data_IF_385089691135
#
_entry.id   IF_385089691135
#
_cell.length_a   1.000
_cell.length_b   1.000
_cell.length_c   1.000
_cell.angle_alpha   90.00
_cell.angle_beta   90.00
_cell.angle_gamma   90.00
#
_symmetry.space_group_name_H-M   'P 1'
#
loop_
_entity.id
_entity.type
_entity.pdbx_description
1 polymer ?
#
# COMPACT_ATOMS: atom_id res chain seq x y z
N UNK A 1 -4.31 -4.21 -6.11
CA UNK A 1 -4.87 -4.19 -5.17
C UNK A 1 -5.49 -3.09 -5.03
N UNK A 2 -6.97 -2.82 -4.41
CA UNK A 2 -7.91 -1.89 -4.44
C UNK A 2 -8.54 -1.82 -2.72
N UNK A 3 -8.38 -0.47 -2.92
CA UNK A 3 -8.92 0.06 -1.44
C UNK A 3 -10.37 0.20 -1.45
N UNK A 4 -11.45 0.19 -0.67
CA UNK A 4 -12.42 0.38 -1.09
C UNK A 4 -12.69 1.76 -1.48
N UNK A 5 -11.93 3.05 -1.16
CA UNK A 5 -12.27 4.14 -1.87
C UNK A 5 -12.16 3.91 -3.31
N UNK A 6 -11.07 3.00 -4.21
CA UNK A 6 -11.52 3.01 -5.34
C UNK A 6 -12.79 2.18 -6.18
N UNK A 7 -13.17 1.38 -5.15
CA UNK A 7 -14.01 0.26 -5.24
C UNK A 7 -15.23 1.31 -5.93
N UNK A 8 -15.63 1.98 -4.83
CA UNK A 8 -16.52 2.77 -4.85
C UNK A 8 -16.46 3.90 -5.55
N UNK A 9 -15.49 4.49 -6.05
CA UNK A 9 -14.72 5.91 -7.22
C UNK A 9 -15.41 5.56 -8.40
N UNK A 10 -14.81 4.33 -8.61
CA UNK A 10 -15.03 3.70 -10.03
C UNK A 10 -15.82 3.26 -10.62
N UNK A 11 -16.82 3.07 -9.84
CA UNK A 11 -17.72 1.56 -10.14
C UNK A 11 -17.57 0.19 -10.19
N UNK A 12 -16.53 -0.06 -8.91
CA UNK A 12 -16.20 -1.53 -9.19
C UNK A 12 -17.43 -2.12 -7.97
N UNK A 13 -17.89 -1.04 -6.82
CA UNK A 13 -18.78 -1.29 -6.09
C UNK A 13 -20.46 -2.11 -6.33
N UNK A 14 -20.82 -1.25 -7.97
CA UNK A 14 -21.66 -1.29 -8.56
C UNK A 14 -22.36 -2.88 -9.13
N UNK A 15 -20.75 -3.75 -9.19
CA UNK A 15 -20.65 -5.21 -9.65
C UNK A 15 -20.43 -5.84 -8.75
N UNK A 16 -20.22 -5.69 -7.54
CA UNK A 16 -19.73 -6.54 -6.37
C UNK A 16 -20.42 -6.41 -4.95
N UNK A 17 -20.38 -7.32 -4.39
CA UNK A 17 -21.33 -7.68 -3.22
C UNK A 17 -20.96 -7.72 -1.75
N UNK A 18 -19.20 -7.55 -1.84
CA UNK A 18 -18.59 -8.37 -0.16
C UNK A 18 -17.50 -7.54 -0.40
N UNK A 19 -16.60 -6.83 0.66
CA UNK A 19 -15.51 -6.59 0.84
C UNK A 19 -15.12 -6.90 2.27
N UNK A 20 -13.47 -7.93 2.34
CA UNK A 20 -12.96 -8.57 3.21
C UNK A 20 -12.28 -7.25 3.56
N UNK A 21 -12.01 -7.65 4.93
CA UNK A 21 -11.63 -7.00 5.67
C UNK A 21 -9.95 -7.14 6.02
N UNK A 22 -9.29 -8.13 5.93
CA UNK A 22 -8.10 -8.51 6.48
C UNK A 22 -7.31 -8.41 4.89
N UNK A 23 -6.82 -7.02 4.75
CA UNK A 23 -5.82 -6.90 3.57
C UNK A 23 -4.68 -7.49 3.36
N UNK A 24 -4.22 -7.53 2.58
CA UNK A 24 -2.37 -8.55 2.50
C UNK A 24 -1.40 -7.01 2.14
N UNK A 25 -1.69 -6.14 2.35
CA UNK A 25 -0.92 -4.99 2.14
C UNK A 25 -2.01 -3.71 2.71
N UNK A 26 -1.22 -3.28 3.33
CA UNK A 26 -1.51 -1.63 4.04
C UNK A 26 -1.13 0.00 3.02
N UNK A 27 -0.34 -0.52 1.78
CA UNK A 27 0.40 0.02 0.66
C UNK A 27 0.70 -0.19 -0.10
N UNK A 28 -0.44 0.49 -1.17
CA UNK A 28 0.41 -0.05 -2.73
C UNK A 28 1.56 1.00 -2.96
N UNK A 29 2.72 0.03 -3.45
CA UNK A 29 4.30 1.24 -4.12
C UNK A 29 3.58 1.40 -5.40
N UNK A 30 3.54 2.40 -5.98
CA UNK A 30 3.91 3.29 -7.23
C UNK A 30 4.67 3.80 -7.21
N UNK A 31 5.30 4.67 -8.63
CA UNK A 31 6.35 5.65 -8.98
C UNK A 31 5.90 6.20 -10.69
N UNK A 32 5.95 7.39 -10.33
CA UNK A 32 6.13 8.59 -11.69
C UNK A 32 7.35 7.66 -12.17
N UNK A 33 7.75 7.32 -13.65
CA UNK A 33 9.15 7.26 -14.32
C UNK A 33 8.74 8.52 -15.50
N UNK A 34 10.08 8.99 -16.08
CA UNK A 34 10.42 9.57 -17.29
C UNK A 34 11.32 9.19 -17.60
N UNK A 35 11.53 9.15 -18.90
CA UNK A 35 12.52 8.54 -20.01
C UNK A 35 14.20 9.74 -19.88
N UNK A 36 14.57 8.79 -19.41
CA UNK A 36 16.57 9.42 -18.34
C UNK A 36 16.71 10.85 -20.14
N UNK A 37 16.52 10.71 -21.32
CA UNK A 37 17.00 11.51 -22.29
C UNK A 37 16.59 12.46 -22.71
N UNK A 38 14.77 12.75 -22.41
CA UNK A 38 13.57 13.33 -22.09
C UNK A 38 13.96 14.32 -20.79
N UNK A 39 14.24 13.48 -19.74
CA UNK A 39 14.56 14.16 -18.33
C UNK A 39 15.83 14.85 -18.21
N UNK A 40 17.05 14.35 -19.35
CA UNK A 40 18.09 15.57 -19.77
C UNK A 40 17.49 16.83 -20.19
N UNK A 41 16.97 16.17 -21.38
CA UNK A 41 16.53 17.53 -21.56
C UNK A 41 15.84 18.86 -20.85
N UNK A 42 14.90 18.49 -19.77
CA UNK A 42 14.42 19.60 -19.01
C UNK A 42 15.35 20.52 -17.84
N UNK A 43 15.16 21.65 -17.97
CA UNK A 43 15.62 22.86 -17.74
C UNK A 43 15.34 22.99 -16.08
N UNK A 44 16.73 22.86 -15.06
CA UNK A 44 16.19 22.29 -14.02
C UNK A 44 15.50 22.94 -13.52
N UNK A 45 14.80 24.27 -13.18
CA UNK A 45 13.90 24.66 -12.71
C UNK A 45 12.30 24.21 -12.77
N UNK A 46 12.39 23.66 -14.02
CA UNK A 46 11.04 22.38 -14.83
C UNK A 46 11.38 21.35 -13.72
N UNK A 47 12.99 20.57 -13.37
CA UNK A 47 12.77 19.21 -12.43
C UNK A 47 12.47 19.61 -11.55
N UNK A 48 12.05 20.76 -10.37
CA UNK A 48 11.80 21.21 -9.15
C UNK A 48 10.25 20.74 -9.62
N UNK A 49 9.86 21.55 -10.31
CA UNK A 49 8.26 21.92 -10.20
C UNK A 49 7.80 20.42 -10.75
N UNK A 50 8.06 19.83 -11.32
CA UNK A 50 7.80 18.07 -11.59
C UNK A 50 7.63 17.43 -10.42
N UNK A 51 9.27 17.46 -9.62
CA UNK A 51 9.27 16.48 -8.61
C UNK A 51 7.87 17.47 -7.38
N UNK A 52 8.00 18.66 -7.22
CA UNK A 52 7.21 19.70 -6.24
C UNK A 52 5.83 18.63 -6.77
N UNK A 53 5.24 18.60 -7.86
CA UNK A 53 3.79 18.10 -8.69
C UNK A 53 3.69 17.06 -8.33
N UNK A 54 4.97 16.37 -8.09
CA UNK A 54 4.65 14.64 -7.57
C UNK A 54 4.73 14.18 -6.27
N UNK A 55 4.97 14.94 -5.46
CA UNK A 55 5.05 15.24 -3.92
C UNK A 55 4.06 15.98 -3.41
N UNK A 56 3.49 16.48 -4.36
CA UNK A 56 1.90 17.10 -4.04
C UNK A 56 0.84 16.11 -4.32
N UNK A 57 0.83 15.34 -5.71
CA UNK A 57 0.27 13.78 -5.96
C UNK A 57 0.35 12.94 -4.91
N UNK A 58 1.20 12.49 -4.36
CA UNK A 58 1.47 11.78 -3.23
C UNK A 58 0.72 12.04 -1.98
N UNK A 59 1.04 13.35 -2.08
CA UNK A 59 0.30 13.37 -0.36
C UNK A 59 -1.34 13.71 -0.63
N UNK A 60 -1.68 14.07 -1.74
CA UNK A 60 -3.14 14.19 -2.03
C UNK A 60 -3.82 12.81 -2.15
N UNK A 61 -2.94 11.36 -2.60
CA UNK A 61 -3.66 10.27 -2.34
C UNK A 61 -3.58 9.46 -0.67
N UNK A 62 -2.25 10.23 -0.07
CA UNK A 62 -2.24 9.88 1.47
C UNK A 62 -3.29 10.25 2.24
N UNK A 63 -3.93 11.24 2.12
CA UNK A 63 -4.98 11.88 2.86
C UNK A 63 -6.73 11.12 2.04
N UNK A 64 -6.70 11.40 0.79
CA UNK A 64 -7.97 10.45 0.12
C UNK A 64 -7.88 9.41 0.21
N UNK A 65 -7.32 8.37 0.40
CA UNK A 65 -7.07 7.19 0.75
C UNK A 65 -7.41 7.08 2.36
N UNK A 66 -6.31 7.57 3.37
CA UNK A 66 -6.97 7.67 4.59
C UNK A 66 -8.25 7.75 4.83
N UNK A 67 -8.97 8.92 4.63
CA UNK A 67 -10.60 9.20 4.66
C UNK A 67 -11.45 8.10 4.53
N UNK A 68 -10.77 8.14 2.96
CA UNK A 68 -11.77 7.33 2.00
C UNK A 68 -12.35 5.93 2.44
N UNK A 69 -11.24 5.18 2.94
CA UNK A 69 -11.16 3.85 3.52
C UNK A 69 -12.07 4.16 4.85
N UNK A 70 -11.57 4.68 6.00
CA UNK A 70 -12.26 4.93 7.13
C UNK A 70 -13.88 5.08 7.02
N UNK A 71 -14.72 6.29 6.08
CA UNK A 71 -15.33 6.57 5.73
C UNK A 71 -16.61 5.79 5.18
N UNK A 72 -15.81 4.61 3.91
CA UNK A 72 -16.73 4.21 2.88
C UNK A 72 -16.83 3.06 3.75
N UNK A 73 -16.06 2.14 4.57
CA UNK A 73 -16.54 1.22 5.76
C UNK A 73 -17.39 1.85 6.73
N UNK A 74 -17.55 2.64 7.21
CA UNK A 74 -18.25 3.37 8.05
C UNK A 74 -19.74 3.19 7.91
N UNK A 75 -19.61 3.57 6.29
CA UNK A 75 -20.77 4.52 6.19
C UNK A 75 -21.54 4.12 4.25
N UNK A 76 -20.85 3.35 3.71
CA UNK A 76 -20.58 2.75 2.36
C UNK A 76 -21.82 1.54 2.11
N UNK A 77 -23.08 1.64 1.17
CA UNK A 77 -24.17 1.26 1.14
C UNK A 77 -24.10 0.01 0.38
N UNK A 78 -22.91 0.06 -0.37
CA UNK A 78 -22.82 -0.79 -1.89
C UNK A 78 -22.25 -2.21 -1.23
N UNK A 79 -21.47 -2.29 -0.56
CA UNK A 79 -20.33 -3.65 -0.36
C UNK A 79 -20.82 -4.01 1.19
N UNK A 80 -21.46 -5.30 1.46
CA UNK A 80 -20.90 -6.05 3.18
C UNK A 80 -19.68 -6.38 3.03
N UNK A 81 -19.45 -5.60 4.50
CA UNK A 81 -18.05 -6.54 4.92
C UNK A 81 -18.00 -7.37 5.91
N UNK A 82 -16.58 -8.42 5.06
CA UNK A 82 -16.54 -9.56 6.05
C UNK A 82 -15.20 -9.60 6.43
N UNK A 83 -15.02 -10.42 7.68
CA UNK A 83 -13.51 -10.66 7.99
C UNK A 83 -13.55 -12.45 8.73
N UNK A 84 -12.49 -12.53 8.38
CA UNK A 84 -11.80 -13.99 8.49
C UNK A 84 -11.06 -13.54 9.79
N UNK A 85 -11.56 -14.70 10.17
CA UNK A 85 -10.59 -14.59 12.22
C UNK A 85 -9.21 -14.10 11.88
N UNK A 86 -8.46 -13.78 12.88
CA UNK A 86 -7.57 -13.83 13.01
C UNK A 86 -6.42 -14.96 13.28
N UNK A 87 -7.04 -15.85 14.32
CA UNK A 87 -6.27 -17.30 13.84
C UNK A 87 -5.95 -17.64 12.84
N UNK A 88 -7.13 -17.97 11.84
CA UNK A 88 -7.12 -18.30 10.51
C UNK A 88 -6.32 -17.70 9.50
N UNK A 89 -6.66 -16.36 9.47
CA UNK A 89 -5.85 -15.47 8.72
C UNK A 89 -4.31 -15.27 8.59
N UNK A 90 -4.07 -15.70 10.00
CA UNK A 90 -2.37 -15.77 10.67
C UNK A 90 -1.42 -17.32 9.77
N UNK A 91 -2.53 -18.05 9.49
CA UNK A 91 -1.78 -18.39 8.36
C UNK A 91 -1.43 -18.21 6.96
N UNK A 92 -2.06 -17.26 6.40
CA UNK A 92 -1.62 -16.18 5.57
C UNK A 92 -0.79 -15.11 5.94
N UNK A 93 -0.60 -14.86 6.97
CA UNK A 93 0.70 -13.63 7.19
C UNK A 93 2.15 -14.56 7.43
N UNK A 94 1.90 -15.79 7.85
CA UNK A 94 2.82 -16.67 8.10
C UNK A 94 3.50 -17.41 6.55
N UNK A 95 3.06 -17.88 5.57
CA UNK A 95 2.78 -18.06 4.18
C UNK A 95 3.46 -16.92 3.80
N UNK A 96 3.34 -15.77 3.96
CA UNK A 96 3.86 -14.15 2.93
C UNK A 96 5.23 -14.22 4.05
N UNK A 97 5.41 -14.67 5.20
CA UNK A 97 7.50 -14.62 5.84
C UNK A 97 7.95 -15.52 4.52
N UNK A 98 7.40 -17.44 4.53
CA UNK A 98 8.17 -18.24 4.28
C UNK A 98 8.51 -17.32 2.75
N UNK A 99 7.33 -16.64 1.76
CA UNK A 99 7.49 -16.39 0.44
C UNK A 99 8.47 -15.21 0.59
N UNK A 100 8.76 -14.57 1.29
CA UNK A 100 9.80 -13.42 1.39
C UNK A 100 11.08 -14.09 0.80
N UNK A 101 11.34 -14.92 1.92
CA UNK A 101 12.22 -15.81 2.11
C UNK A 101 12.65 -16.47 0.48
N UNK A 102 11.70 -16.82 0.11
CA UNK A 102 11.89 -17.21 -1.53
C UNK A 102 12.74 -16.58 -2.42
N UNK A 103 11.78 -15.17 -1.95
CA UNK A 103 12.14 -13.84 -3.07
C UNK A 103 13.55 -13.82 -2.78
N UNK A 104 13.79 -13.28 -1.61
CA UNK A 104 15.12 -13.00 -0.99
C UNK A 104 16.25 -13.96 -1.51
N UNK A 105 15.52 -15.02 -1.56
CA UNK A 105 16.57 -16.02 -2.62
C UNK A 105 17.10 -15.96 -3.67
N UNK A 106 16.31 -15.31 -4.73
CA UNK A 106 16.64 -15.11 -6.37
C UNK A 106 17.76 -14.39 -6.35
N UNK A 107 17.96 -13.27 -5.77
CA UNK A 107 19.14 -12.51 -6.21
C UNK A 107 19.85 -11.27 -4.69
N UNK A 108 20.58 -10.97 -4.97
CA UNK A 108 21.48 -10.09 -3.52
C UNK A 108 20.36 -9.22 -3.29
N UNK A 109 19.78 -8.55 -4.42
CA UNK A 109 19.18 -7.18 -4.41
C UNK A 109 18.08 -7.65 -3.75
N UNK A 110 17.31 -8.70 -4.34
CA UNK A 110 16.13 -8.82 -3.68
C UNK A 110 16.24 -9.13 -2.02
N UNK A 111 17.19 -10.01 -1.39
CA UNK A 111 17.81 -10.16 -0.13
C UNK A 111 17.78 -9.04 0.26
N UNK A 112 18.62 -7.74 0.14
CA UNK A 112 18.84 -6.79 0.59
C UNK A 112 17.76 -5.69 0.72
N UNK A 113 16.68 -6.15 0.04
CA UNK A 113 15.35 -5.53 -0.17
C UNK A 113 14.04 -6.21 0.93
N UNK A 114 14.47 -7.06 0.87
CA UNK A 114 13.43 -7.75 1.89
C UNK A 114 14.07 -7.91 3.68
N UNK A 115 15.24 -7.75 3.36
CA UNK A 115 16.13 -7.47 4.82
C UNK A 115 15.94 -6.47 5.17
N UNK A 116 15.70 -5.13 4.53
CA UNK A 116 14.83 -3.75 5.22
C UNK A 116 13.76 -3.99 5.51
N UNK A 117 12.82 -4.15 4.66
CA UNK A 117 11.45 -4.69 4.79
C UNK A 117 11.53 -5.42 6.07
N UNK A 118 12.39 -6.76 6.74
CA UNK A 118 11.81 -7.40 7.77
C UNK A 118 12.18 -6.17 8.92
N UNK A 119 13.72 -5.85 8.50
CA UNK A 119 14.32 -4.72 9.59
C UNK A 119 13.22 -3.77 10.41
N UNK A 120 12.70 -2.84 9.41
CA UNK A 120 11.47 -2.24 9.41
C UNK A 120 10.25 -2.56 10.13
N UNK A 121 10.09 -3.83 9.77
CA UNK A 121 9.02 -4.19 10.61
C UNK A 121 9.03 -4.46 11.93
N UNK A 122 9.99 -4.94 12.28
CA UNK A 122 11.08 -5.05 13.59
C UNK A 122 10.85 -3.98 14.83
N UNK A 123 11.36 -3.12 13.92
CA UNK A 123 11.59 -1.73 14.59
C UNK A 123 9.85 -0.88 14.62
N UNK A 124 9.01 -0.73 14.04
CA UNK A 124 7.58 -0.58 13.99
C UNK A 124 6.99 -1.65 15.32
N UNK A 125 7.52 -2.52 15.61
CA UNK A 125 6.86 -3.58 16.72
C UNK A 125 7.50 -2.80 18.10
N UNK A 126 8.57 -3.09 17.83
CA UNK A 126 9.59 -2.17 19.34
C UNK A 126 8.91 -1.02 19.34
N UNK A 127 9.06 0.28 18.51
CA UNK A 127 8.18 1.06 18.66
C UNK A 127 6.74 1.22 19.65
N UNK A 128 5.61 0.34 19.45
CA UNK A 128 4.65 0.43 19.76
C UNK A 128 3.56 0.99 19.22
N UNK A 129 2.58 1.63 19.93
CA UNK A 129 1.60 2.72 19.55
C UNK A 129 2.41 3.95 19.35
N UNK A 130 1.77 4.68 18.31
CA UNK A 130 0.83 4.19 17.38
C UNK A 130 0.94 3.38 16.18
N UNK A 131 2.04 2.57 15.81
CA UNK A 131 2.85 1.93 14.95
C UNK A 131 2.08 0.39 14.74
N UNK A 132 2.48 0.15 15.94
CA UNK A 132 1.63 -1.51 16.61
C UNK A 132 1.23 -1.41 18.18
N UNK A 133 -0.31 -1.95 18.41
CA UNK A 133 -1.02 -1.60 18.98
C UNK A 133 -0.98 -3.53 20.13
N UNK A 134 -0.57 -3.69 21.05
CA UNK A 134 -0.06 -4.98 21.66
C UNK A 134 -1.43 -5.75 21.51
#
# INVERSE_FOLDING_TARGET
WSGITEDYTVGWADVTNYFLTNNISGGWCGSFFVNSDKWAEVPEHLKVLFRMCTDSSHLHRLHWYWGGEARLRAHGDKLKLTTIPDAEWKTVEDAADAFWDEIAAETERTAEVVKILKQYQADMKAAGPPYRAG
#
